data_IF_429279232592
#
_entry.id   IF_429279232592
#
_cell.length_a   1.000
_cell.length_b   1.000
_cell.length_c   1.000
_cell.angle_alpha   90.00
_cell.angle_beta   90.00
_cell.angle_gamma   90.00
#
_symmetry.space_group_name_H-M   'P 1'
#
loop_
_entity.id
_entity.type
_entity.pdbx_description
1 polymer ?
#
# COMPACT_ATOMS: atom_id res chain seq x y z
N UNK A 1 50.83 -31.30 43.54
CA UNK A 1 50.76 -29.69 43.10
C UNK A 1 50.39 -30.17 41.21
N UNK A 2 50.85 -31.37 41.15
CA UNK A 2 50.98 -31.42 39.02
C UNK A 2 49.34 -31.64 38.31
N UNK A 3 48.77 -31.92 39.61
CA UNK A 3 47.06 -31.85 38.67
C UNK A 3 45.92 -30.62 38.35
N UNK A 4 46.58 -29.80 39.08
CA UNK A 4 45.68 -28.23 38.91
C UNK A 4 46.32 -27.76 37.74
N UNK A 5 47.12 -27.72 37.26
CA UNK A 5 47.58 -26.84 35.49
C UNK A 5 46.65 -27.56 34.73
N UNK A 6 46.59 -28.60 34.71
CA UNK A 6 46.06 -29.55 33.69
C UNK A 6 44.42 -29.40 33.64
N UNK A 7 43.71 -28.99 34.82
CA UNK A 7 42.38 -29.17 35.10
C UNK A 7 42.12 -27.53 34.72
N UNK A 8 43.03 -26.64 34.95
CA UNK A 8 42.87 -25.16 34.75
C UNK A 8 43.00 -24.92 33.19
N UNK A 9 43.45 -25.59 32.43
CA UNK A 9 43.47 -25.88 30.81
C UNK A 9 42.93 -26.44 30.25
N UNK A 10 42.05 -27.23 30.74
CA UNK A 10 41.01 -27.76 30.19
C UNK A 10 39.56 -26.86 30.52
N UNK A 11 39.75 -25.98 31.20
CA UNK A 11 38.64 -25.32 31.88
C UNK A 11 38.81 -24.18 30.82
N UNK A 12 40.13 -23.64 30.61
CA UNK A 12 40.18 -22.74 29.62
C UNK A 12 39.46 -23.26 27.95
N UNK A 13 40.01 -24.19 27.86
CA UNK A 13 39.70 -24.48 26.51
C UNK A 13 38.45 -25.04 26.38
N UNK A 14 37.61 -25.30 27.13
CA UNK A 14 36.16 -25.27 27.03
C UNK A 14 35.31 -23.99 27.25
N UNK A 15 35.78 -23.17 28.05
CA UNK A 15 35.41 -21.54 27.85
C UNK A 15 35.44 -20.82 26.75
N UNK A 16 36.66 -21.31 26.03
CA UNK A 16 36.81 -20.58 24.66
C UNK A 16 35.80 -21.78 23.18
N UNK A 17 35.46 -22.47 23.11
CA UNK A 17 34.81 -23.29 22.09
C UNK A 17 33.68 -23.48 22.62
N UNK A 18 32.96 -22.33 23.73
CA UNK A 18 31.78 -21.92 23.66
C UNK A 18 31.26 -20.79 23.34
N UNK A 19 32.38 -19.93 22.39
CA UNK A 19 32.19 -19.02 21.88
C UNK A 19 32.39 -18.62 20.77
N UNK A 20 32.46 -20.03 20.19
CA UNK A 20 32.21 -20.22 18.40
C UNK A 20 30.71 -20.85 18.39
N UNK A 21 29.87 -20.81 19.43
CA UNK A 21 28.29 -20.79 19.04
C UNK A 21 28.12 -19.48 18.12
N UNK A 22 27.21 -20.31 16.98
CA UNK A 22 26.97 -19.45 15.61
C UNK A 22 26.63 -17.98 16.36
N UNK A 23 27.23 -16.94 15.41
CA UNK A 23 26.76 -15.69 15.05
C UNK A 23 25.74 -16.21 14.45
N UNK A 24 24.54 -15.92 15.21
CA UNK A 24 23.21 -15.68 14.44
C UNK A 24 23.40 -14.41 13.92
N UNK A 25 24.18 -14.05 12.37
CA UNK A 25 23.78 -13.02 11.26
C UNK A 25 22.52 -12.59 11.59
N UNK A 26 22.00 -12.53 12.53
CA UNK A 26 20.19 -11.71 12.16
C UNK A 26 20.50 -10.64 11.56
N UNK A 27 20.36 -11.14 10.04
CA UNK A 27 20.42 -9.99 8.92
C UNK A 27 18.79 -9.37 9.66
N UNK A 28 19.11 -8.11 9.83
CA UNK A 28 18.01 -7.06 10.54
C UNK A 28 17.52 -6.83 8.92
N UNK A 29 16.64 -7.95 8.74
CA UNK A 29 16.01 -7.47 7.41
C UNK A 29 15.21 -6.36 7.63
N UNK A 30 15.48 -5.49 7.20
CA UNK A 30 14.72 -4.12 7.40
C UNK A 30 13.14 -4.51 6.40
N UNK A 31 12.44 -3.98 7.67
CA UNK A 31 10.95 -4.30 6.94
C UNK A 31 10.81 -2.99 5.29
N UNK A 32 10.39 -3.95 4.59
CA UNK A 32 10.42 -3.40 2.83
C UNK A 32 9.43 -2.60 3.57
N UNK A 33 9.56 -1.08 2.17
CA UNK A 33 8.55 -0.05 1.89
C UNK A 33 7.44 -0.48 0.86
N UNK A 34 6.81 -0.54 1.05
CA UNK A 34 5.24 -1.04 0.31
C UNK A 34 4.78 0.62 -0.40
N UNK A 35 4.66 0.25 -1.35
CA UNK A 35 4.38 1.37 -3.00
C UNK A 35 3.58 0.64 -3.41
N UNK A 36 2.04 1.04 -3.21
CA UNK A 36 0.84 1.02 -4.23
C UNK A 36 0.95 1.82 -5.18
N UNK A 37 0.80 1.75 -6.33
CA UNK A 37 0.51 3.15 -7.60
C UNK A 37 -0.35 2.05 -8.44
N UNK A 38 -1.54 3.08 -8.45
CA UNK A 38 -3.02 2.38 -8.81
C UNK A 38 -3.21 3.75 -9.77
N UNK A 39 -3.77 3.63 -11.08
CA UNK A 39 -3.68 4.53 -12.08
C UNK A 39 -5.59 4.18 -12.14
N UNK A 40 -6.20 4.87 -13.05
CA UNK A 40 -7.45 5.22 -12.96
C UNK A 40 -7.78 5.28 -14.59
N UNK A 41 -9.06 4.51 -14.91
CA UNK A 41 -8.89 4.01 -16.17
C UNK A 41 -8.21 3.95 -16.89
N UNK A 42 -7.14 3.22 -16.70
CA UNK A 42 -5.88 3.33 -17.83
C UNK A 42 -6.31 1.93 -18.38
N UNK A 43 -6.71 1.75 -19.61
CA UNK A 43 -6.58 0.44 -20.98
C UNK A 43 -5.50 -0.23 -20.95
N UNK A 44 -5.48 -1.26 -20.82
CA UNK A 44 -4.29 -2.41 -21.14
C UNK A 44 -3.55 -1.74 -22.35
N UNK A 45 -3.97 -1.35 -23.79
CA UNK A 45 -3.48 -1.19 -24.48
C UNK A 45 -2.89 0.59 -24.35
N UNK A 46 -2.64 1.20 -23.29
CA UNK A 46 -2.49 3.11 -22.91
C UNK A 46 -1.11 2.96 -23.07
N UNK A 47 -0.34 1.67 -22.42
CA UNK A 47 0.81 1.74 -22.72
C UNK A 47 2.10 1.25 -23.25
N UNK A 48 3.19 1.97 -23.57
CA UNK A 48 4.12 1.69 -24.83
C UNK A 48 4.62 0.57 -24.80
N UNK A 49 4.60 -0.39 -23.41
CA UNK A 49 5.79 -1.39 -23.63
C UNK A 49 4.50 -2.19 -23.37
N UNK A 50 3.35 -2.00 -23.32
CA UNK A 50 2.13 -2.94 -24.14
C UNK A 50 1.90 -2.71 -25.69
N UNK A 51 2.87 -1.67 -26.46
CA UNK A 51 2.57 -1.92 -28.10
C UNK A 51 1.59 -0.58 -28.53
N UNK A 52 1.26 0.25 -27.48
CA UNK A 52 1.00 1.62 -28.14
C UNK A 52 1.81 2.13 -28.96
N UNK A 53 1.73 2.88 -30.06
CA UNK A 53 2.48 3.27 -30.98
C UNK A 53 2.51 5.23 -31.04
N UNK A 54 1.19 5.36 -30.08
CA UNK A 54 1.68 7.02 -29.87
C UNK A 54 1.63 7.53 -28.40
N UNK A 55 1.14 6.74 -27.29
CA UNK A 55 1.66 7.36 -26.07
C UNK A 55 3.01 7.02 -25.39
N UNK A 56 3.92 7.90 -24.78
CA UNK A 56 5.05 7.38 -24.36
C UNK A 56 4.82 7.41 -23.07
N UNK A 57 5.63 6.06 -22.27
CA UNK A 57 5.70 6.06 -20.79
C UNK A 57 7.30 5.47 -20.03
N UNK A 58 8.06 5.92 -20.80
CA UNK A 58 9.52 5.65 -20.32
C UNK A 58 9.41 4.97 -19.33
N UNK A 59 8.80 5.40 -18.55
CA UNK A 59 9.38 5.69 -16.86
C UNK A 59 8.30 4.52 -16.17
N UNK A 60 7.26 4.23 -16.99
CA UNK A 60 6.43 3.08 -17.01
C UNK A 60 7.25 1.84 -17.61
N UNK A 61 7.68 2.22 -18.80
CA UNK A 61 8.38 1.17 -19.65
C UNK A 61 9.67 0.54 -18.80
N UNK A 62 10.14 1.50 -18.28
CA UNK A 62 11.71 0.50 -17.67
C UNK A 62 11.65 0.24 -16.30
N UNK A 63 10.09 0.67 -15.05
CA UNK A 63 9.52 -0.49 -14.48
C UNK A 63 9.04 -1.75 -14.72
N UNK A 64 8.27 -1.81 -16.03
CA UNK A 64 7.78 -2.81 -16.88
C UNK A 64 9.32 -3.78 -17.48
N UNK A 65 10.00 -2.84 -17.30
CA UNK A 65 11.43 -4.37 -18.07
C UNK A 65 12.00 -4.70 -16.67
N UNK A 66 12.25 -3.98 -15.06
CA UNK A 66 12.89 -4.74 -13.83
C UNK A 66 11.81 -5.25 -13.19
N UNK A 67 10.55 -5.83 -13.24
CA UNK A 67 9.52 -5.62 -12.54
C UNK A 67 9.52 -7.26 -13.17
N UNK A 68 8.58 -7.99 -12.13
CA UNK A 68 7.61 -9.27 -12.24
C UNK A 68 6.69 -8.67 -12.75
N UNK A 69 5.79 -9.44 -13.85
CA UNK A 69 4.66 -9.05 -14.46
C UNK A 69 3.61 -10.00 -14.34
N UNK A 70 2.21 -9.54 -14.50
CA UNK A 70 1.39 -10.20 -14.39
C UNK A 70 0.35 -9.96 -15.57
N UNK A 71 0.15 -11.08 -16.68
CA UNK A 71 -0.13 -10.84 -17.57
C UNK A 71 -1.93 -11.38 -17.87
N UNK A 72 -2.25 -11.66 -16.80
CA UNK A 72 -3.33 -12.12 -16.19
C UNK A 72 -3.86 -11.68 -15.19
N UNK A 73 -4.30 -10.25 -14.68
CA UNK A 73 -4.35 -9.89 -13.50
C UNK A 73 -6.36 -8.84 -14.22
N UNK A 74 -6.88 -9.06 -12.71
CA UNK A 74 -8.12 -8.69 -13.06
C UNK A 74 -8.97 -7.87 -11.85
N UNK A 75 -9.70 -6.82 -12.20
CA UNK A 75 -10.53 -6.03 -10.64
C UNK A 75 -12.05 -6.01 -11.21
N UNK A 76 -12.37 -5.06 -10.50
CA UNK A 76 -13.73 -4.91 -10.88
C UNK A 76 -13.88 -4.22 -11.75
N UNK A 77 -14.97 -4.00 -12.13
CA UNK A 77 -15.31 -3.33 -13.71
C UNK A 77 -15.28 -1.31 -13.15
N UNK A 78 -15.24 -1.42 -12.19
CA UNK A 78 -15.52 0.36 -11.85
C UNK A 78 -14.43 0.78 -10.59
N UNK A 79 -14.26 1.96 -10.50
CA UNK A 79 -13.21 2.33 -9.77
C UNK A 79 -13.45 2.41 -8.28
N UNK A 80 -14.54 2.26 -7.59
CA UNK A 80 -14.60 2.08 -6.21
C UNK A 80 -15.17 0.92 -5.43
N UNK A 81 -15.58 -0.25 -6.43
CA UNK A 81 -15.55 -1.70 -6.31
C UNK A 81 -14.45 -2.18 -6.36
N UNK A 82 -13.30 -1.60 -7.08
CA UNK A 82 -12.02 -2.06 -7.31
C UNK A 82 -11.10 -1.52 -6.21
N UNK A 83 -11.15 -0.23 -5.66
CA UNK A 83 -10.77 0.26 -4.49
C UNK A 83 -11.28 -0.53 -3.33
N UNK A 84 -12.30 -0.62 -2.68
CA UNK A 84 -12.79 -1.27 -1.69
C UNK A 84 -12.29 -3.21 -1.93
N UNK A 85 -12.33 -3.84 -3.01
CA UNK A 85 -11.66 -5.00 -3.02
C UNK A 85 -10.11 -4.92 -2.64
N UNK A 86 -9.25 -3.90 -2.93
CA UNK A 86 -8.25 -3.83 -3.00
C UNK A 86 -8.03 -3.31 -1.17
N UNK A 87 -8.68 -2.72 -0.66
CA UNK A 87 -8.29 -2.14 0.86
C UNK A 87 -8.60 -3.41 1.49
N UNK A 88 -9.57 -3.77 1.50
CA UNK A 88 -10.37 -5.19 2.21
C UNK A 88 -9.38 -6.71 1.80
N UNK A 89 -9.13 -7.14 0.92
CA UNK A 89 -9.39 -7.94 0.05
C UNK A 89 -9.95 -9.07 -0.12
N UNK A 90 -11.15 -8.56 0.04
CA UNK A 90 -12.56 -8.64 -0.18
C UNK A 90 -13.26 -8.81 -1.36
N UNK A 91 -14.31 -9.74 -2.34
CA UNK A 91 -15.24 -9.28 -2.97
C UNK A 91 -15.57 -8.13 -2.59
N UNK A 92 -15.49 -6.78 -3.61
CA UNK A 92 -16.68 -5.57 -3.34
C UNK A 92 -17.68 -5.87 -2.94
N UNK A 93 -18.55 -6.40 -2.95
CA UNK A 93 -19.86 -6.83 -2.66
C UNK A 93 -20.49 -6.88 -2.03
N UNK A 94 -19.20 -7.89 -0.70
CA UNK A 94 -19.10 -8.40 0.40
C UNK A 94 -18.66 -6.95 1.54
N UNK A 95 -18.32 -5.74 0.92
CA UNK A 95 -18.05 -4.58 1.76
C UNK A 95 -18.45 -3.24 1.95
N UNK A 96 -20.29 -3.73 1.26
CA UNK A 96 -21.15 -2.80 1.22
C UNK A 96 -20.84 -1.92 -0.31
N UNK A 97 -19.71 -1.52 -1.04
CA UNK A 97 -19.73 -0.87 -2.56
C UNK A 97 -19.95 -1.38 -3.72
N UNK A 98 -20.91 -1.20 -3.87
CA UNK A 98 -22.00 -2.01 -4.85
C UNK A 98 -22.28 -1.20 -6.15
N UNK A 99 -21.46 0.10 -6.05
CA UNK A 99 -21.09 1.16 -7.51
C UNK A 99 -20.76 2.56 -6.56
N UNK A 100 -20.42 3.26 -7.65
CA UNK A 100 -19.58 4.53 -7.67
C UNK A 100 -20.26 6.20 -7.25
N UNK A 101 -21.26 5.81 -6.81
CA UNK A 101 -22.39 6.65 -6.59
C UNK A 101 -23.51 6.66 -5.88
N UNK A 102 -23.93 7.66 -5.28
CA UNK A 102 -25.18 8.03 -4.79
C UNK A 102 -25.13 7.15 -2.91
N UNK A 103 -23.94 7.86 -2.52
CA UNK A 103 -23.25 6.87 -1.08
C UNK A 103 -23.13 5.75 -1.34
N UNK A 104 -23.41 4.78 -2.60
CA UNK A 104 -23.52 3.21 -2.27
C UNK A 104 -21.60 3.11 -2.57
N UNK A 105 -20.72 4.36 -2.54
CA UNK A 105 -19.20 3.59 -2.71
C UNK A 105 -18.57 3.53 -1.62
N UNK A 106 -19.56 4.11 -0.26
CA UNK A 106 -18.65 4.36 1.19
C UNK A 106 -18.41 2.72 1.53
N UNK A 107 -17.15 2.26 2.11
CA UNK A 107 -16.64 1.34 2.65
C UNK A 107 -17.12 0.99 3.99
N UNK A 108 -18.40 -0.08 3.99
CA UNK A 108 -18.45 -0.18 5.21
C UNK A 108 -17.38 -0.11 7.09
N UNK A 109 -17.78 0.36 7.57
CA UNK A 109 -16.82 0.91 8.50
C UNK A 109 -16.51 -0.31 9.53
N UNK A 110 -16.69 -1.39 9.18
CA UNK A 110 -16.53 -2.39 10.32
C UNK A 110 -15.71 -3.22 9.44
N UNK A 111 -15.09 -2.99 8.34
CA UNK A 111 -13.71 -3.61 7.08
C UNK A 111 -13.00 -2.81 8.14
N UNK A 112 -11.69 -3.98 8.43
CA UNK A 112 -10.90 -3.29 8.66
C UNK A 112 -9.99 -3.59 7.68
N UNK A 113 -9.12 -2.68 7.02
CA UNK A 113 -8.52 -2.20 6.09
C UNK A 113 -6.93 -2.40 5.96
N UNK A 114 -6.59 -2.56 4.98
CA UNK A 114 -5.01 -2.60 4.59
C UNK A 114 -3.97 -1.82 5.23
N UNK A 115 -4.19 -0.50 4.92
CA UNK A 115 -3.92 0.30 5.80
C UNK A 115 -3.73 0.21 7.58
N UNK A 116 -5.18 0.02 8.46
CA UNK A 116 -4.99 -0.70 9.88
C UNK A 116 -3.86 -1.86 9.63
N UNK A 117 -4.32 -2.93 9.20
CA UNK A 117 -2.86 -3.96 9.08
C UNK A 117 -1.33 -3.62 8.68
N UNK A 118 -1.31 -2.77 7.91
CA UNK A 118 -0.18 -1.85 8.35
C UNK A 118 0.44 -1.36 9.52
N UNK A 119 -0.60 -0.20 9.61
CA UNK A 119 -0.30 0.32 11.14
C UNK A 119 0.06 -0.55 12.21
N UNK A 120 -0.74 -1.82 12.31
CA UNK A 120 -0.58 -2.55 13.47
C UNK A 120 0.70 -3.41 13.55
N UNK A 121 1.48 -3.90 12.12
CA UNK A 121 2.86 -3.73 12.02
C UNK A 121 3.68 -2.96 12.43
N UNK A 122 3.30 -1.94 12.41
CA UNK A 122 3.84 -0.35 12.77
C UNK A 122 4.83 0.10 11.49
N UNK A 123 4.07 0.23 10.24
CA UNK A 123 4.07 0.78 9.73
C UNK A 123 3.68 2.46 9.53
N UNK A 124 4.37 3.29 9.12
CA UNK A 124 3.83 4.69 8.94
C UNK A 124 2.86 4.62 7.59
N UNK A 125 1.29 5.27 7.44
CA UNK A 125 0.80 5.13 6.00
C UNK A 125 0.26 5.85 5.46
N UNK A 126 0.10 6.11 4.15
CA UNK A 126 0.02 7.23 3.55
C UNK A 126 -0.87 7.27 1.99
N UNK A 127 -2.09 7.62 1.95
CA UNK A 127 -2.68 7.73 0.96
C UNK A 127 -2.61 8.88 0.18
N UNK A 128 -2.47 8.86 -0.76
CA UNK A 128 -2.51 10.13 -2.13
C UNK A 128 -3.25 10.47 -3.10
N UNK A 129 -4.29 11.21 -3.71
CA UNK A 129 -5.27 11.01 -4.99
C UNK A 129 -6.26 10.67 -4.58
N UNK A 130 -7.58 10.07 -5.33
CA UNK A 130 -8.57 9.58 -5.10
C UNK A 130 -8.89 8.25 -4.55
N UNK A 131 -9.52 9.00 -3.48
CA UNK A 131 -10.14 7.88 -2.35
C UNK A 131 -11.19 6.63 -2.46
N UNK A 132 -12.17 7.22 -3.10
CA UNK A 132 -13.31 6.92 -3.89
C UNK A 132 -14.89 6.15 -3.06
N UNK A 133 -14.17 6.10 -1.65
CA UNK A 133 -14.74 5.33 -0.30
C UNK A 133 -15.34 5.88 0.41
N UNK A 134 -16.11 7.07 0.23
CA UNK A 134 -16.76 7.99 1.21
C UNK A 134 -15.96 9.24 1.46
N UNK A 135 -16.25 10.48 1.23
CA UNK A 135 -16.10 11.57 1.74
C UNK A 135 -15.81 12.17 3.28
N UNK A 136 -16.79 11.26 3.82
CA UNK A 136 -17.12 12.67 5.39
C UNK A 136 -16.36 11.54 6.51
N UNK A 137 -16.71 12.16 7.68
CA UNK A 137 -16.16 11.26 9.08
C UNK A 137 -17.51 10.02 8.88
N UNK A 138 -17.15 8.72 9.15
CA UNK A 138 -15.64 8.03 9.30
C UNK A 138 -15.40 7.33 8.15
N UNK A 139 -15.48 7.82 7.21
CA UNK A 139 -14.68 7.54 5.80
C UNK A 139 -13.74 7.92 5.46
N UNK A 140 -12.94 8.84 6.04
CA UNK A 140 -12.09 9.89 5.13
C UNK A 140 -10.72 8.42 5.55
N UNK A 141 -9.57 8.66 4.38
CA UNK A 141 -8.57 7.62 4.86
C UNK A 141 -7.84 8.18 5.58
N UNK A 142 -7.97 9.28 6.36
CA UNK A 142 -7.13 9.61 7.98
C UNK A 142 -8.43 8.68 9.24
N UNK A 143 -9.57 8.76 8.85
CA UNK A 143 -10.56 8.13 9.57
C UNK A 143 -10.78 6.54 9.99
N UNK A 144 -9.56 5.77 8.19
CA UNK A 144 -10.08 4.56 8.21
C UNK A 144 -8.32 4.17 8.02
N UNK A 145 -7.55 4.50 9.00
CA UNK A 145 -5.69 3.87 9.55
C UNK A 145 -4.51 4.36 8.86
N UNK A 146 -5.43 5.45 7.79
CA UNK A 146 -3.69 6.36 7.24
C UNK A 146 -3.32 7.36 8.07
N UNK A 147 -2.15 7.37 8.06
CA UNK A 147 -1.67 8.30 9.11
C UNK A 147 -1.31 10.01 8.45
N UNK A 148 -1.59 9.94 6.95
CA UNK A 148 -1.58 11.26 5.95
C UNK A 148 -2.57 10.64 4.72
N UNK A 149 -2.57 11.76 4.72
CA UNK A 149 -4.09 11.73 3.41
C UNK A 149 -3.63 13.35 3.05
N UNK A 150 -3.51 13.20 1.19
CA UNK A 150 -4.05 14.26 0.56
C UNK A 150 -4.96 13.74 -0.72
N UNK A 151 -5.56 14.46 -1.04
CA UNK A 151 -6.72 14.29 -2.01
C UNK A 151 -8.00 15.21 -2.45
N UNK A 152 -8.63 14.90 -3.18
CA UNK A 152 -10.05 15.71 -3.72
C UNK A 152 -11.14 15.46 -3.07
N UNK A 153 -11.18 14.52 -2.17
CA UNK A 153 -11.68 14.31 -0.97
C UNK A 153 -12.41 12.68 -1.89
N UNK A 154 -14.21 12.26 -1.91
CA UNK A 154 -14.48 11.25 -2.36
C UNK A 154 -14.02 10.86 -3.75
N UNK A 155 -14.86 10.88 -4.52
CA UNK A 155 -14.47 11.19 -6.23
C UNK A 155 -13.07 11.23 -6.90
N UNK A 156 -13.21 11.35 -8.16
CA UNK A 156 -12.64 12.25 -8.80
C UNK A 156 -12.86 13.75 -9.03
N UNK A 157 -12.30 14.57 -10.20
CA UNK A 157 -12.55 15.62 -9.85
C UNK A 157 -13.93 16.08 -10.76
N UNK A 158 -15.08 16.68 -10.62
CA UNK A 158 -15.63 17.14 -11.31
C UNK A 158 -17.26 16.25 -11.05
N UNK A 159 -16.87 16.11 -9.74
CA UNK A 159 -17.83 15.42 -8.52
C UNK A 159 -18.49 16.25 -7.87
N UNK A 160 -19.27 15.88 -7.26
CA UNK A 160 -20.63 16.44 -6.22
C UNK A 160 -19.73 16.72 -5.01
N UNK A 161 -18.37 15.96 -4.76
CA UNK A 161 -17.72 15.90 -3.87
C UNK A 161 -16.24 17.19 -3.98
N UNK A 162 -16.17 17.80 -5.46
CA UNK A 162 -15.19 18.13 -5.63
C UNK A 162 -15.21 19.73 -5.23
N UNK A 163 -14.02 20.10 -5.24
CA UNK A 163 -13.56 21.42 -4.63
C UNK A 163 -14.22 22.14 -6.59
N UNK A 164 -15.09 22.70 -6.02
CA UNK A 164 -15.82 23.31 -7.33
C UNK A 164 -14.90 24.39 -8.45
N UNK A 165 -13.94 24.88 -8.54
CA UNK A 165 -13.17 25.35 -9.13
C UNK A 165 -12.08 24.15 -10.07
N UNK A 166 -11.82 23.06 -9.61
CA UNK A 166 -10.96 22.30 -9.83
C UNK A 166 -11.07 22.07 -11.82
N UNK A 167 -10.02 21.83 -12.49
CA UNK A 167 -10.09 22.33 -13.62
C UNK A 167 -8.86 20.90 -14.19
N UNK A 168 -8.65 20.14 -13.80
CA UNK A 168 -7.33 19.14 -13.67
C UNK A 168 -6.07 19.60 -13.98
N UNK A 169 -5.37 20.78 -13.39
CA UNK A 169 -4.59 21.53 -13.91
C UNK A 169 -3.63 22.23 -12.48
N UNK A 170 -4.93 22.91 -11.77
CA UNK A 170 -4.63 24.03 -10.59
C UNK A 170 -5.77 23.27 -9.42
N UNK A 171 -5.66 22.20 -9.18
CA UNK A 171 -6.47 21.38 -8.50
C UNK A 171 -6.48 21.48 -6.75
N UNK A 172 -7.61 21.70 -6.05
CA UNK A 172 -7.64 21.88 -4.85
C UNK A 172 -7.48 20.32 -3.80
N UNK A 173 -6.65 20.50 -3.14
CA UNK A 173 -6.48 19.10 -2.65
C UNK A 173 -6.87 19.44 -1.21
N UNK A 174 -7.36 18.54 -0.39
CA UNK A 174 -7.72 18.14 1.14
C UNK A 174 -6.19 17.78 1.53
N UNK A 175 -5.80 18.23 2.63
CA UNK A 175 -4.64 17.71 3.67
C UNK A 175 -5.22 17.26 4.83
N UNK A 176 -5.45 16.27 4.97
CA UNK A 176 -5.80 15.83 6.71
C UNK A 176 -6.81 16.19 6.73
N UNK A 177 -7.91 16.25 5.90
CA UNK A 177 -9.29 16.75 6.60
C UNK A 177 -9.07 18.16 6.29
N UNK A 178 -7.98 19.00 6.23
CA UNK A 178 -8.07 20.44 6.09
C UNK A 178 -8.05 20.77 4.62
#
# INVERSE_FOLDING_TARGET
>A
MKNQSLITLIAALFLGLTNLGCRENSEHISRPNVILIMTDDQGYGDLACHGNPFIETPHLDKLHSESTRFTNFHVNPFCAPTRAALMTGRFSDLTHVRTTINGRNHLNVSETIMAEYFKESGYTTGHFGKWHLGRNYPFRPIDRGFDQWVGHGDGGTGTASDYWANDKMNDTYIRNGE
#
